data_IF_597491477079
#
_entry.id   IF_597491477079
#
_cell.length_a   1.000
_cell.length_b   1.000
_cell.length_c   1.000
_cell.angle_alpha   90.00
_cell.angle_beta   90.00
_cell.angle_gamma   90.00
#
_symmetry.space_group_name_H-M   'P 1'
#
loop_
_entity.id
_entity.type
_entity.pdbx_description
1 polymer ?
#
# COMPACT_ATOMS: atom_id res chain seq x y z
N UNK A 1 -10.21 -10.22 5.69
CA UNK A 1 -9.96 -8.81 6.27
C UNK A 1 -10.07 -8.99 7.61
N UNK A 2 -8.84 -8.38 8.26
CA UNK A 2 -9.34 -8.37 9.94
C UNK A 2 -9.44 -7.65 10.32
N UNK A 3 -11.06 -7.42 11.34
CA UNK A 3 -12.14 -7.05 11.20
C UNK A 3 -12.46 -6.88 12.91
N UNK A 4 -11.10 -6.64 13.42
CA UNK A 4 -11.54 -6.48 14.74
C UNK A 4 -11.40 -4.74 15.25
N UNK A 5 -12.80 -4.04 15.56
CA UNK A 5 -13.08 -2.85 16.30
C UNK A 5 -11.68 -2.51 16.93
N UNK A 6 -11.56 -1.23 16.51
CA UNK A 6 -9.83 -0.07 16.71
C UNK A 6 -10.66 0.45 17.74
N UNK A 7 -9.87 -0.25 19.38
CA UNK A 7 -10.25 0.66 20.37
C UNK A 7 -10.34 2.08 19.91
N UNK A 8 -11.17 2.85 20.85
CA UNK A 8 -11.67 4.18 20.75
C UNK A 8 -10.16 5.16 21.06
N UNK A 9 -8.82 4.53 21.53
CA UNK A 9 -8.04 5.46 22.47
C UNK A 9 -7.15 5.56 21.16
N UNK A 10 -7.39 5.16 19.90
CA UNK A 10 -6.50 4.86 18.54
C UNK A 10 -7.27 6.34 18.12
N UNK A 11 -5.79 7.32 18.07
CA UNK A 11 -5.90 8.31 17.72
C UNK A 11 -5.37 8.51 16.06
N UNK A 12 -5.18 7.11 15.58
CA UNK A 12 -4.24 6.87 13.53
C UNK A 12 -5.10 5.20 13.80
N UNK A 13 -5.32 5.32 12.43
CA UNK A 13 -6.06 3.87 12.03
C UNK A 13 -5.65 4.00 10.26
N UNK A 14 -5.01 2.99 10.19
CA UNK A 14 -4.48 2.10 9.18
C UNK A 14 -5.46 1.24 8.22
N UNK A 15 -6.17 1.53 7.37
CA UNK A 15 -6.43 0.40 6.38
C UNK A 15 -4.90 -0.18 4.91
N UNK A 16 -5.02 -1.44 4.92
CA UNK A 16 -4.21 -1.77 4.00
C UNK A 16 -5.00 -3.07 3.20
N UNK A 17 -4.82 -2.94 1.77
CA UNK A 17 -4.81 -3.61 0.66
C UNK A 17 -3.68 -4.25 -0.01
N UNK A 18 -3.53 -5.39 -0.25
CA UNK A 18 -2.18 -5.97 -0.65
C UNK A 18 -2.92 -7.28 -1.58
N UNK A 19 -3.13 -6.75 -2.80
CA UNK A 19 -3.08 -7.78 -3.80
C UNK A 19 -1.76 -8.22 -4.28
N UNK A 20 -2.16 -10.13 -4.63
CA UNK A 20 -1.40 -10.38 -5.38
C UNK A 20 -1.57 -11.32 -6.52
N UNK A 21 -0.84 -10.98 -8.10
CA UNK A 21 -1.04 -11.91 -8.84
C UNK A 21 0.08 -12.96 -9.38
N UNK A 22 -0.01 -13.62 -10.25
CA UNK A 22 0.89 -14.58 -10.51
C UNK A 22 1.17 -15.02 -12.16
N UNK A 23 1.74 -14.88 -12.52
CA UNK A 23 2.10 -15.41 -14.19
C UNK A 23 2.84 -16.81 -14.45
N UNK A 24 4.32 -16.53 -13.40
CA UNK A 24 5.12 -17.78 -13.48
C UNK A 24 5.86 -17.68 -12.15
N UNK A 25 5.70 -16.64 -11.33
CA UNK A 25 5.85 -16.33 -9.63
C UNK A 25 4.91 -15.47 -8.92
N UNK A 26 4.68 -15.77 -8.02
CA UNK A 26 3.67 -14.76 -7.52
C UNK A 26 4.61 -13.38 -7.26
N UNK A 27 3.66 -12.41 -7.70
CA UNK A 27 3.77 -11.05 -7.24
C UNK A 27 2.86 -9.82 -6.27
N UNK A 28 3.21 -8.88 -5.88
CA UNK A 28 2.43 -7.74 -5.18
C UNK A 28 2.51 -7.12 -6.86
N UNK A 29 0.67 -6.98 -7.06
CA UNK A 29 0.07 -6.82 -8.20
C UNK A 29 -0.39 -4.70 -8.20
N UNK A 30 -0.85 -4.83 -6.57
CA UNK A 30 -1.64 -3.80 -6.05
C UNK A 30 -1.54 -3.67 -4.15
N UNK A 31 -1.21 -2.61 -4.53
CA UNK A 31 -1.15 -2.21 -2.65
C UNK A 31 -2.05 -1.02 -2.09
N UNK A 32 -2.48 -0.76 -0.91
CA UNK A 32 -3.39 0.14 -1.03
C UNK A 32 -3.05 0.90 0.29
N UNK A 33 -2.92 2.08 0.78
CA UNK A 33 -2.75 2.42 1.94
C UNK A 33 -3.50 3.61 2.50
N UNK A 34 -4.72 3.63 3.05
CA UNK A 34 -4.97 5.16 4.05
C UNK A 34 -4.95 4.89 5.18
N UNK A 35 -4.71 6.56 5.68
CA UNK A 35 -4.09 6.78 6.82
C UNK A 35 -5.36 7.78 7.46
N UNK A 36 -5.92 7.52 8.42
CA UNK A 36 -7.39 8.22 9.08
C UNK A 36 -6.23 8.77 10.24
N UNK A 37 -7.13 9.87 10.84
CA UNK A 37 -6.80 10.05 12.20
C UNK A 37 -7.97 10.77 12.46
N UNK A 38 -8.82 9.51 13.85
CA UNK A 38 -9.69 9.48 13.67
C UNK A 38 -10.95 9.45 12.46
N UNK A 39 -11.69 10.19 12.08
CA UNK A 39 -12.57 9.87 11.05
C UNK A 39 -12.19 10.77 9.98
N UNK A 40 -10.52 11.69 9.88
CA UNK A 40 -10.37 12.38 8.83
C UNK A 40 -9.22 11.63 8.24
N UNK A 41 -9.18 11.26 6.79
CA UNK A 41 -8.11 10.84 5.89
C UNK A 41 -7.15 12.39 6.07
N UNK A 42 -6.10 11.66 6.32
CA UNK A 42 -5.12 12.37 6.52
C UNK A 42 -3.75 11.64 5.44
N UNK A 43 -3.55 10.65 5.17
CA UNK A 43 -2.57 9.94 3.86
C UNK A 43 -3.48 9.10 3.29
N UNK A 44 -2.89 9.32 1.63
CA UNK A 44 -3.27 8.26 1.07
C UNK A 44 -2.13 7.74 0.17
N UNK A 45 -2.09 6.61 -0.43
CA UNK A 45 -0.89 5.92 -0.73
C UNK A 45 -1.08 4.52 -1.82
N UNK A 46 -0.74 4.74 -2.92
CA UNK A 46 -1.16 3.47 -3.71
C UNK A 46 -0.13 3.00 -4.81
N UNK A 47 0.37 1.61 -4.95
CA UNK A 47 1.39 1.39 -5.79
C UNK A 47 0.37 0.23 -6.35
N UNK A 48 0.47 0.17 -8.24
CA UNK A 48 0.19 -0.07 -8.71
C UNK A 48 0.88 -0.78 -10.40
N UNK A 49 1.32 -2.14 -10.38
CA UNK A 49 1.93 -2.25 -11.44
C UNK A 49 1.86 -1.99 -12.98
N UNK A 50 2.29 -1.26 -13.19
CA UNK A 50 2.19 -0.92 -14.81
C UNK A 50 3.00 -1.07 -15.69
N UNK A 51 2.68 -2.09 -16.69
CA UNK A 51 3.19 -2.77 -17.54
C UNK A 51 2.58 -4.63 -17.37
N UNK A 52 1.44 -5.06 -17.91
CA UNK A 52 1.04 -6.14 -17.93
C UNK A 52 1.68 -7.78 -17.83
N UNK A 53 1.09 -8.99 -18.26
CA UNK A 53 2.11 -10.27 -18.13
C UNK A 53 2.95 -10.49 -18.95
N UNK A 54 3.00 -9.71 -19.83
CA UNK A 54 3.92 -10.21 -20.82
C UNK A 54 5.29 -9.21 -20.62
N UNK A 55 5.49 -8.16 -19.61
CA UNK A 55 6.82 -7.44 -19.24
C UNK A 55 7.52 -8.04 -18.58
N UNK A 56 8.75 -8.42 -19.37
CA UNK A 56 9.73 -9.03 -18.07
C UNK A 56 10.79 -8.14 -17.70
N UNK A 57 9.91 -6.97 -17.44
CA UNK A 57 10.39 -6.11 -16.64
C UNK A 57 10.80 -6.25 -14.84
N UNK A 58 12.42 -5.80 -14.89
CA UNK A 58 13.06 -6.15 -13.78
C UNK A 58 11.96 -5.54 -12.65
N UNK A 59 11.26 -4.65 -12.49
CA UNK A 59 10.33 -4.02 -11.77
C UNK A 59 9.38 -5.11 -11.12
N UNK A 60 8.89 -6.45 -11.48
CA UNK A 60 8.05 -7.05 -11.26
C UNK A 60 8.55 -8.42 -10.17
N UNK A 61 10.27 -8.16 -10.30
CA UNK A 61 10.81 -8.85 -9.00
C UNK A 61 11.59 -8.03 -8.09
N UNK A 62 11.44 -6.30 -8.29
CA UNK A 62 11.93 -6.03 -7.43
C UNK A 62 11.22 -6.00 -6.04
N UNK A 63 12.27 -5.81 -5.23
CA UNK A 63 11.78 -6.20 -3.93
C UNK A 63 10.96 -5.16 -2.98
N UNK A 64 10.11 -5.61 -2.23
CA UNK A 64 9.13 -4.97 -1.88
C UNK A 64 8.79 -3.90 -0.90
N UNK A 65 10.53 -4.13 -0.40
CA UNK A 65 10.77 -2.47 -0.03
C UNK A 65 10.84 -1.55 -1.09
N UNK A 66 11.51 -2.00 -2.11
CA UNK A 66 11.94 -0.33 -3.87
C UNK A 66 10.58 -0.79 -4.02
N UNK A 67 9.10 -1.46 -3.67
CA UNK A 67 7.84 -0.89 -4.04
C UNK A 67 6.98 0.12 -2.94
N UNK A 68 7.06 -0.02 -2.15
CA UNK A 68 6.83 0.07 -0.67
C UNK A 68 7.26 1.53 -0.58
N UNK A 69 8.52 1.54 -0.07
CA UNK A 69 9.27 3.26 -0.35
C UNK A 69 9.02 4.28 -0.53
N UNK A 70 8.24 4.56 -1.98
CA UNK A 70 7.75 5.73 -2.30
C UNK A 70 6.34 5.27 -2.14
N UNK A 71 5.45 4.50 -1.36
CA UNK A 71 4.25 4.53 -1.09
C UNK A 71 3.80 5.12 -0.09
N UNK A 72 4.93 4.66 1.20
CA UNK A 72 5.39 5.14 2.41
C UNK A 72 5.32 6.93 2.34
N UNK A 73 6.83 7.08 1.54
CA UNK A 73 6.73 8.08 1.20
C UNK A 73 5.98 9.45 1.19
N UNK A 74 4.86 9.00 0.43
CA UNK A 74 3.41 9.82 -0.27
C UNK A 74 2.63 9.81 0.47
N UNK A 75 2.49 8.67 1.19
CA UNK A 75 1.56 8.49 2.79
C UNK A 75 2.09 9.83 3.61
N UNK A 76 2.84 10.04 3.92
CA UNK A 76 4.07 10.81 5.37
C UNK A 76 4.30 11.94 4.83
N UNK A 77 4.60 12.26 3.52
CA UNK A 77 4.69 13.31 2.73
C UNK A 77 3.25 14.35 2.83
N UNK A 78 2.21 13.94 3.42
CA UNK A 78 1.00 14.33 2.88
C UNK A 78 0.33 14.77 4.36
N UNK A 79 0.87 13.83 5.83
CA UNK A 79 1.28 14.10 6.67
C UNK A 79 1.46 15.87 6.89
N UNK A 80 1.21 17.18 6.99
CA UNK A 80 1.31 18.22 7.72
C UNK A 80 1.06 18.20 9.02
N UNK A 81 2.25 18.19 9.94
CA UNK A 81 2.07 18.68 11.49
C UNK A 81 0.88 19.66 11.92
#
# INVERSE_FOLDING_TARGET
MYNAPVPNICEYKLTYTALRSWDLTPYLSHAELRLFKRNKKIGYAEYHITGGSMSLSLKKWASVKKKMSPVINKLLAQYKK
#
